data_IF_421837706715
#
_entry.id   IF_421837706715
#
_cell.length_a   1.000
_cell.length_b   1.000
_cell.length_c   1.000
_cell.angle_alpha   90.00
_cell.angle_beta   90.00
_cell.angle_gamma   90.00
#
_symmetry.space_group_name_H-M   'P 1'
#
loop_
_entity.id
_entity.type
_entity.pdbx_description
1 polymer ?
#
# COMPACT_ATOMS: atom_id res chain seq x y z
N UNK A 1 -1.24 23.02 21.35
CA UNK A 1 -1.36 24.29 21.73
C UNK A 1 -0.89 25.22 21.43
N UNK A 2 -0.50 24.98 19.60
CA UNK A 2 0.40 26.53 18.95
C UNK A 2 -0.99 27.03 18.47
N UNK A 3 -2.02 26.19 17.60
CA UNK A 3 -2.82 26.28 16.59
C UNK A 3 -4.07 26.76 17.84
N UNK A 4 -4.19 26.35 19.00
CA UNK A 4 -5.54 26.80 19.32
C UNK A 4 -5.53 28.06 19.79
N UNK A 5 -4.58 29.27 20.28
CA UNK A 5 -4.91 30.35 20.93
C UNK A 5 -5.14 30.99 19.52
N UNK A 6 -4.92 30.90 18.34
CA UNK A 6 -5.08 31.94 16.94
C UNK A 6 -6.07 31.29 16.47
N UNK A 7 -6.69 30.22 16.41
CA UNK A 7 -7.92 29.68 15.97
C UNK A 7 -8.95 30.34 16.80
N UNK A 8 -8.95 30.30 18.53
CA UNK A 8 -10.04 31.13 19.11
C UNK A 8 -10.28 32.36 18.79
N UNK A 9 -9.04 33.15 18.75
CA UNK A 9 -9.15 34.41 18.27
C UNK A 9 -10.25 34.74 16.86
N UNK A 10 -10.13 33.76 16.01
CA UNK A 10 -10.47 34.11 14.97
C UNK A 10 -12.07 33.23 14.84
N UNK A 11 -12.61 32.99 16.15
CA UNK A 11 -13.53 31.67 16.19
C UNK A 11 -14.05 30.85 15.47
N UNK A 12 -12.59 30.00 15.52
CA UNK A 12 -12.31 28.92 14.04
C UNK A 12 -12.01 27.73 15.29
N UNK A 13 -12.17 26.36 14.89
CA UNK A 13 -11.93 25.32 15.75
C UNK A 13 -10.90 24.53 15.22
N UNK A 14 -10.23 24.05 16.04
CA UNK A 14 -8.76 23.62 15.35
C UNK A 14 -9.14 22.15 14.54
N UNK A 15 -10.28 21.67 15.03
CA UNK A 15 -10.34 20.41 14.22
C UNK A 15 -10.87 20.98 12.78
N UNK A 16 -11.74 21.76 12.53
CA UNK A 16 -11.76 22.42 11.18
C UNK A 16 -10.59 22.96 10.75
N UNK A 17 -9.74 23.65 11.03
CA UNK A 17 -8.24 24.28 10.51
C UNK A 17 -7.50 22.80 10.15
N UNK A 18 -7.30 21.40 10.71
CA UNK A 18 -7.07 19.92 10.71
C UNK A 18 -7.60 19.65 9.51
N UNK A 19 -8.96 20.08 9.55
CA UNK A 19 -9.80 19.00 8.31
C UNK A 19 -9.36 20.29 6.98
N UNK A 20 -9.71 20.99 7.00
CA UNK A 20 -9.04 22.28 5.74
C UNK A 20 -7.77 21.87 5.00
N UNK A 21 -6.89 21.88 5.91
CA UNK A 21 -5.26 21.31 5.76
C UNK A 21 -5.41 19.99 5.10
N UNK A 22 -6.16 19.33 5.93
CA UNK A 22 -5.49 17.84 4.82
C UNK A 22 -6.27 17.76 3.73
N UNK A 23 -7.54 18.12 3.41
CA UNK A 23 -8.49 18.84 2.52
C UNK A 23 -7.67 19.11 0.94
N UNK A 24 -7.01 20.21 1.52
CA UNK A 24 -6.30 21.14 0.77
C UNK A 24 -5.08 20.37 0.06
N UNK A 25 -4.57 19.95 1.26
CA UNK A 25 -3.02 19.01 0.78
C UNK A 25 -3.52 17.60 -0.17
N UNK A 26 -4.35 17.38 0.16
CA UNK A 26 -5.03 16.37 -0.65
C UNK A 26 -5.81 16.47 -2.14
N UNK A 27 -6.43 17.35 -2.09
CA UNK A 27 -6.62 18.40 -3.45
C UNK A 27 -5.30 18.46 -4.15
N UNK A 28 -4.23 18.95 -3.60
CA UNK A 28 -3.52 19.66 -4.17
C UNK A 28 -2.27 18.17 -5.22
N UNK A 29 -2.24 17.01 -4.21
CA UNK A 29 -2.07 15.59 -4.41
C UNK A 29 -2.64 15.51 -5.90
N UNK A 30 -3.89 15.33 -5.31
CA UNK A 30 -4.76 14.86 -6.95
C UNK A 30 -4.51 15.55 -8.44
N UNK A 31 -4.54 16.94 -7.89
CA UNK A 31 -4.47 18.29 -8.63
C UNK A 31 -3.16 18.14 -9.65
N UNK A 32 -2.01 18.02 -8.99
CA UNK A 32 -1.04 18.75 -9.29
C UNK A 32 0.37 17.13 -9.57
N UNK A 33 -0.01 16.10 -8.95
CA UNK A 33 0.73 15.35 -8.96
C UNK A 33 -0.31 13.66 -9.45
N UNK A 34 -0.93 13.18 -8.91
CA UNK A 34 -1.81 12.14 -9.41
C UNK A 34 -2.11 11.70 -11.10
N UNK A 35 -3.28 13.11 -10.77
CA UNK A 35 -4.13 13.24 -12.22
C UNK A 35 -2.75 13.40 -13.56
N UNK A 36 -1.90 14.36 -13.70
CA UNK A 36 -1.05 14.64 -14.45
C UNK A 36 0.12 13.45 -14.25
N UNK A 37 0.40 13.07 -13.67
CA UNK A 37 1.06 11.71 -13.86
C UNK A 37 0.34 10.59 -14.23
N UNK A 38 -0.99 10.34 -14.19
CA UNK A 38 -1.56 9.20 -14.42
C UNK A 38 -1.97 9.47 -16.39
N UNK A 39 -2.11 10.54 -17.21
CA UNK A 39 -2.86 11.09 -17.88
C UNK A 39 -0.88 10.78 -18.76
N UNK A 40 -0.22 11.10 -18.05
CA UNK A 40 1.33 11.05 -19.03
C UNK A 40 1.53 9.49 -18.88
N UNK A 41 0.96 8.40 -17.91
CA UNK A 41 1.30 7.10 -18.18
C UNK A 41 0.21 6.54 -19.53
N UNK A 42 -0.26 7.22 -19.08
CA UNK A 42 -1.76 6.65 -20.10
C UNK A 42 -1.53 7.02 -21.49
N UNK A 43 -1.05 8.23 -21.60
CA UNK A 43 -0.62 8.55 -23.04
C UNK A 43 0.57 7.99 -23.86
N UNK A 44 1.09 6.85 -23.22
CA UNK A 44 1.98 5.66 -23.17
C UNK A 44 1.71 4.50 -22.93
N UNK A 45 0.58 4.37 -22.87
CA UNK A 45 -0.01 2.95 -22.72
C UNK A 45 0.27 2.66 -21.32
N UNK A 46 0.13 2.64 -20.59
CA UNK A 46 0.93 2.76 -19.34
C UNK A 46 -0.26 2.69 -17.77
N UNK A 47 -0.63 1.73 -17.27
CA UNK A 47 -1.51 2.14 -15.81
C UNK A 47 -0.53 2.59 -14.91
N UNK A 48 -1.46 3.10 -14.26
CA UNK A 48 -1.06 3.81 -12.98
C UNK A 48 -1.51 2.94 -11.77
N UNK A 49 -0.16 2.50 -10.90
CA UNK A 49 -0.63 2.08 -9.85
C UNK A 49 0.32 2.29 -8.65
N UNK A 50 -0.63 2.85 -7.71
CA UNK A 50 0.62 3.71 -7.00
C UNK A 50 -0.35 3.13 -5.37
N UNK A 51 0.84 3.42 -4.19
CA UNK A 51 0.08 3.45 -2.84
C UNK A 51 -0.34 4.79 -2.34
N UNK A 52 -1.35 5.19 -2.82
CA UNK A 52 -1.73 6.70 -2.58
C UNK A 52 -1.85 7.57 -1.64
N UNK A 53 -1.29 7.58 -0.46
CA UNK A 53 -1.08 7.77 0.47
C UNK A 53 -0.06 7.51 1.87
N UNK A 54 0.58 6.52 1.07
CA UNK A 54 1.60 6.08 2.35
C UNK A 54 2.86 6.61 2.96
N UNK A 55 2.82 7.20 4.51
CA UNK A 55 3.29 7.52 4.78
C UNK A 55 3.12 9.05 4.64
N UNK A 56 2.48 9.64 4.05
CA UNK A 56 2.03 10.86 3.44
C UNK A 56 0.54 11.65 4.47
N UNK A 57 0.89 12.99 4.27
CA UNK A 57 -0.48 13.70 5.22
C UNK A 57 -1.64 13.80 4.25
N UNK A 58 -2.04 13.13 3.52
CA UNK A 58 -3.02 13.10 2.62
C UNK A 58 -4.60 12.16 3.14
N UNK A 59 -5.48 11.88 2.59
CA UNK A 59 -6.82 11.61 3.21
C UNK A 59 -6.74 10.11 2.18
N UNK A 60 -6.57 8.93 3.28
CA UNK A 60 -6.32 7.88 2.43
C UNK A 60 -7.21 7.11 1.81
N UNK A 61 -8.16 7.41 1.31
CA UNK A 61 -9.08 6.65 0.65
C UNK A 61 -9.60 7.45 -0.63
N UNK A 62 -9.56 8.99 -0.28
CA UNK A 62 -9.83 9.83 -1.97
C UNK A 62 -9.03 9.91 -3.14
N UNK A 63 -8.23 9.36 -2.77
CA UNK A 63 -7.04 9.63 -4.40
C UNK A 63 -6.78 8.22 -5.19
N UNK A 64 -7.93 7.53 -4.53
CA UNK A 64 -8.13 5.62 -5.18
C UNK A 64 -8.98 6.12 -6.24
N UNK A 65 -9.86 6.90 -6.57
CA UNK A 65 -10.36 6.85 -7.96
C UNK A 65 -8.91 7.31 -9.19
N UNK A 66 -8.21 8.54 -8.99
CA UNK A 66 -7.55 9.13 -9.47
C UNK A 66 -6.06 7.28 -10.35
N UNK A 67 -6.11 6.49 -9.59
CA UNK A 67 -5.64 5.68 -10.17
C UNK A 67 -6.12 4.50 -10.50
N UNK A 68 -5.00 3.78 -11.42
CA UNK A 68 -5.47 2.35 -11.94
C UNK A 68 -5.59 0.96 -10.90
N UNK A 69 -4.99 1.16 -10.37
CA UNK A 69 -4.27 0.01 -9.13
C UNK A 69 -4.17 0.85 -7.78
N UNK A 70 -4.51 0.71 -6.87
CA UNK A 70 -4.45 0.77 -5.45
C UNK A 70 -3.59 0.00 -4.73
N UNK A 71 -3.00 0.35 -4.30
CA UNK A 71 -1.86 -0.53 -3.54
C UNK A 71 -1.97 0.05 -2.27
N UNK A 72 -1.73 -1.08 -1.02
CA UNK A 72 -1.38 -1.01 0.25
C UNK A 72 -0.04 -1.78 1.28
N UNK A 73 0.14 -1.73 2.07
CA UNK A 73 1.96 -2.19 2.11
C UNK A 73 1.13 -2.84 3.78
N UNK A 74 2.25 -3.72 3.61
CA UNK A 74 2.21 -4.90 4.88
C UNK A 74 2.47 -4.17 6.45
N UNK A 75 3.61 -3.61 6.37
CA UNK A 75 4.24 -3.00 7.72
C UNK A 75 3.43 -2.00 8.31
N UNK A 76 2.58 -0.64 7.30
CA UNK A 76 2.30 0.38 7.37
C UNK A 76 1.02 -0.07 8.01
N UNK A 77 0.33 -0.93 7.60
CA UNK A 77 -1.77 -1.31 7.95
C UNK A 77 -1.34 -2.53 8.45
N UNK A 78 0.13 -2.79 9.27
CA UNK A 78 0.37 -3.44 10.98
C UNK A 78 -0.56 -4.91 10.73
N UNK A 79 -0.70 -5.38 9.25
CA UNK A 79 -1.76 -6.85 9.08
C UNK A 79 -2.83 -6.71 9.37
N UNK A 80 -3.22 -5.59 10.04
CA UNK A 80 -4.77 -5.51 10.26
C UNK A 80 -6.08 -5.42 9.11
N UNK A 81 -6.52 -6.63 8.78
CA UNK A 81 -7.68 -6.61 8.53
C UNK A 81 -8.68 -5.26 8.26
N UNK A 82 -8.65 -4.69 8.68
CA UNK A 82 -9.66 -3.01 9.22
C UNK A 82 -9.20 -2.20 8.05
N UNK A 83 -7.97 -2.40 8.62
CA UNK A 83 -7.23 -1.00 7.66
C UNK A 83 -6.56 -1.93 6.46
N UNK A 84 -6.72 -2.53 5.58
CA UNK A 84 -7.07 -3.00 4.21
C UNK A 84 -8.31 -2.77 3.85
N UNK A 85 -9.35 -2.86 4.51
CA UNK A 85 -10.68 -2.65 4.19
C UNK A 85 -10.75 -1.53 3.73
N UNK A 86 -10.26 -0.36 4.39
CA UNK A 86 -10.74 0.89 4.06
C UNK A 86 -9.64 1.34 2.31
N UNK A 87 -9.15 0.76 1.78
CA UNK A 87 -8.99 0.89 0.62
C UNK A 87 -9.88 0.20 -0.18
N UNK A 88 -10.26 -1.17 0.42
CA UNK A 88 -11.19 -2.22 -0.40
C UNK A 88 -12.43 -1.46 -1.12
N UNK A 89 -12.80 -0.01 -0.21
CA UNK A 89 -13.74 0.97 -0.43
C UNK A 89 -13.72 0.99 -1.52
N UNK A 90 -13.00 2.15 -1.89
CA UNK A 90 -12.70 3.05 -3.59
C UNK A 90 -11.95 1.81 -4.70
N UNK A 91 -11.35 0.51 -4.07
CA UNK A 91 -11.34 -0.06 -5.56
C UNK A 91 -12.51 -1.16 -5.62
N UNK A 92 -13.33 -1.22 -4.85
CA UNK A 92 -15.08 -1.91 -5.72
C UNK A 92 -15.34 -1.14 -5.86
N UNK A 93 -15.66 0.38 -5.36
CA UNK A 93 -16.13 1.29 -5.96
C UNK A 93 -16.19 1.78 -7.52
N UNK A 94 -15.27 2.17 -7.30
CA UNK A 94 -14.20 2.20 -9.55
C UNK A 94 -13.92 1.19 -9.64
N UNK A 95 -14.01 0.08 -9.26
CA UNK A 95 -13.16 -1.31 -10.21
C UNK A 95 -11.98 -1.18 -10.47
N UNK A 96 -11.22 -0.62 -9.30
CA UNK A 96 -9.49 -0.63 -9.24
C UNK A 96 -8.97 -1.93 -9.13
N UNK A 97 -7.87 -2.18 -9.51
CA UNK A 97 -7.00 -3.31 -8.96
C UNK A 97 -6.86 -2.91 -7.54
N UNK A 98 -6.92 -3.88 -6.75
CA UNK A 98 -6.54 -3.59 -5.35
C UNK A 98 -5.08 -4.85 -5.55
N UNK A 99 -4.11 -4.30 -4.60
CA UNK A 99 -2.46 -5.25 -4.55
C UNK A 99 -2.17 -4.12 -2.87
N UNK A 100 -1.37 -5.39 -2.46
CA UNK A 100 -0.34 -4.89 -1.76
C UNK A 100 1.05 -5.62 -1.73
N UNK A 101 2.04 -4.49 -1.11
CA UNK A 101 3.31 -4.76 -1.14
C UNK A 101 2.73 -6.03 0.08
N UNK A 102 4.28 -6.67 0.04
CA UNK A 102 3.70 -7.64 1.08
C UNK A 102 4.95 -8.58 1.61
N UNK A 103 5.34 -8.54 2.95
CA UNK A 103 6.33 -8.63 3.65
C UNK A 103 7.85 -7.82 4.05
N UNK A 104 6.98 -6.69 3.83
CA UNK A 104 8.51 -5.60 4.25
C UNK A 104 8.27 -6.22 5.77
N UNK A 105 9.49 -5.77 6.39
CA UNK A 105 10.02 -6.11 8.29
C UNK A 105 10.79 -5.41 8.83
N UNK A 106 10.94 -5.06 9.95
CA UNK A 106 11.88 -4.65 10.54
C UNK A 106 12.33 -5.78 11.56
N UNK A 107 11.72 -6.80 11.44
CA UNK A 107 12.44 -8.32 12.06
C UNK A 107 14.11 -8.63 11.41
N UNK A 108 14.98 -9.14 11.62
CA UNK A 108 16.42 -9.05 11.39
C UNK A 108 16.95 -10.47 10.75
N UNK A 109 15.94 -11.33 10.95
CA UNK A 109 16.12 -13.01 10.71
C UNK A 109 14.74 -13.61 9.49
N UNK A 110 16.06 -14.22 8.94
CA UNK A 110 14.93 -15.09 7.70
C UNK A 110 13.55 -15.33 8.60
N UNK A 111 12.76 -15.42 7.61
CA UNK A 111 11.06 -15.16 7.98
C UNK A 111 10.71 -16.71 7.29
N UNK A 112 10.38 -17.50 7.80
CA UNK A 112 9.75 -18.87 7.08
C UNK A 112 8.10 -18.16 6.32
N UNK A 113 7.72 -19.41 5.12
CA UNK A 113 6.39 -19.15 5.04
C UNK A 113 5.23 -18.43 5.64
N UNK A 114 5.25 -19.28 7.23
CA UNK A 114 4.08 -18.92 7.79
C UNK A 114 4.01 -17.37 8.39
N UNK A 115 4.76 -16.69 8.11
CA UNK A 115 4.99 -15.25 8.36
C UNK A 115 4.12 -14.44 6.82
N UNK A 116 4.22 -15.11 5.91
CA UNK A 116 4.43 -14.49 4.86
C UNK A 116 2.52 -14.94 4.42
N UNK A 117 2.34 -16.38 4.62
CA UNK A 117 1.30 -17.09 4.51
C UNK A 117 -0.17 -16.13 5.39
N UNK A 118 0.26 -15.88 6.52
CA UNK A 118 -0.52 -14.93 7.84
C UNK A 118 -0.84 -13.78 6.75
N UNK A 119 0.14 -12.84 6.39
CA UNK A 119 -0.26 -12.00 6.25
C UNK A 119 -0.94 -11.74 4.74
N UNK A 120 -0.79 -12.69 3.63
CA UNK A 120 -1.28 -12.89 2.50
C UNK A 120 -3.00 -13.49 2.70
N UNK A 121 -3.16 -14.04 3.68
CA UNK A 121 -4.23 -14.70 3.72
C UNK A 121 -5.37 -13.48 4.88
N UNK A 122 -4.21 -12.60 5.29
CA UNK A 122 -5.82 -11.43 5.90
C UNK A 122 -5.83 -10.73 4.50
N UNK A 123 -4.50 -10.13 4.10
CA UNK A 123 -5.12 -9.42 2.45
C UNK A 123 -5.88 -9.59 2.11
N UNK A 124 -5.88 -10.94 1.31
CA UNK A 124 -7.12 -11.61 0.23
C UNK A 124 -8.34 -11.74 1.33
N UNK A 125 -8.28 -12.24 2.48
CA UNK A 125 -9.58 -12.06 3.10
C UNK A 125 -10.07 -10.40 3.59
N UNK A 126 -9.29 -9.49 3.13
CA UNK A 126 -9.72 -7.77 2.94
C UNK A 126 -10.60 -7.27 1.92
N UNK A 127 -9.85 -8.33 0.54
CA UNK A 127 -10.77 -7.92 -1.29
C UNK A 127 -9.24 -7.80 -1.41
N UNK A 128 -7.87 -8.79 -1.40
CA UNK A 128 -6.70 -7.76 -2.10
C UNK A 128 -6.47 -8.63 -2.78
N UNK A 129 -6.47 -8.47 -3.98
CA UNK A 129 -6.30 -10.08 -5.61
C UNK A 129 -5.04 -9.71 -6.13
N UNK A 130 -3.93 -8.57 -5.14
CA UNK A 130 -3.08 -8.88 -6.21
C UNK A 130 -1.55 -8.59 -4.99
N UNK A 131 -0.42 -9.93 -4.66
CA UNK A 131 0.11 -9.77 -3.89
C UNK A 131 1.70 -8.87 -4.73
N UNK A 132 2.27 -8.07 -4.16
CA UNK A 132 3.63 -7.81 -4.37
C UNK A 132 4.38 -7.80 -3.45
N UNK A 133 5.61 -8.85 -3.37
CA UNK A 133 6.00 -9.36 -3.00
C UNK A 133 7.29 -8.75 -2.47
N UNK A 134 7.36 -7.91 -1.15
CA UNK A 134 8.86 -7.15 -0.54
C UNK A 134 10.14 -7.87 0.14
N UNK A 135 11.57 -8.28 -0.77
CA UNK A 135 11.94 -7.72 -1.80
C UNK A 135 12.45 -8.26 -2.53
N UNK A 136 12.79 -8.56 -3.71
CA UNK A 136 13.96 -9.05 -4.29
C UNK A 136 15.22 -8.54 -4.08
N UNK A 137 16.17 -8.92 -3.55
CA UNK A 137 17.16 -8.82 -3.42
C UNK A 137 18.18 -9.38 -4.58
N UNK A 138 18.94 -7.90 -4.89
CA UNK A 138 20.21 -7.66 -6.46
C UNK A 138 21.03 -8.91 -5.83
N UNK A 139 21.10 -9.66 -6.59
CA UNK A 139 22.80 -10.52 -6.94
C UNK A 139 23.83 -9.92 -7.39
N UNK A 140 23.86 -8.66 -8.54
CA UNK A 140 24.40 -8.15 -8.99
C UNK A 140 24.89 -6.39 -8.00
N UNK A 141 24.97 -5.97 -7.86
CA UNK A 141 25.04 -4.41 -6.69
C UNK A 141 25.98 -3.34 -8.10
N UNK A 142 25.97 -2.51 -7.81
CA UNK A 142 26.41 -1.20 -8.32
C UNK A 142 28.09 -1.54 -7.84
N UNK A 143 29.16 -0.42 -8.56
CA UNK A 143 30.62 -0.70 -8.32
C UNK A 143 30.34 -0.41 -6.60
N UNK A 144 31.04 -1.30 -6.09
CA UNK A 144 31.56 -1.08 -4.24
C UNK A 144 30.58 -2.06 -3.64
N UNK A 145 29.36 -2.25 -4.20
CA UNK A 145 27.81 -2.99 -3.22
C UNK A 145 28.82 -4.39 -2.82
N UNK A 146 27.57 -4.62 -1.64
CA UNK A 146 28.46 -6.19 -1.33
C UNK A 146 27.18 -7.01 -2.22
N UNK A 147 28.11 -8.56 -2.23
CA UNK A 147 27.16 -9.41 -3.31
C UNK A 147 26.41 -9.80 -1.61
N UNK A 148 26.45 -10.00 -1.23
CA UNK A 148 25.69 -10.50 0.18
C UNK A 148 25.91 -10.20 1.51
N UNK A 149 24.64 -10.03 2.03
CA UNK A 149 23.40 -10.61 2.26
C UNK A 149 22.45 -9.85 0.83
N UNK A 150 22.88 -8.80 -0.14
CA UNK A 150 21.80 -8.21 -0.95
C UNK A 150 21.07 -7.27 -0.56
N UNK A 151 21.64 -6.27 0.38
CA UNK A 151 20.20 -5.32 0.86
C UNK A 151 21.10 -3.98 0.65
N UNK A 152 21.77 -3.86 -0.12
CA UNK A 152 22.36 -2.92 -0.52
C UNK A 152 21.05 -1.85 -0.83
N UNK A 153 21.27 -0.75 -0.19
CA UNK A 153 20.84 0.88 -0.47
C UNK A 153 19.61 0.88 -0.38
N UNK A 154 19.17 -0.52 0.70
CA UNK A 154 17.93 -0.26 1.78
C UNK A 154 18.30 -0.10 3.24
N UNK A 155 17.34 0.55 4.05
CA UNK A 155 17.37 0.22 5.74
C UNK A 155 18.13 -1.14 5.60
N UNK A 156 18.95 -1.56 6.81
CA UNK A 156 18.67 -2.67 7.48
C UNK A 156 17.46 -3.36 7.89
N UNK A 157 16.79 -2.61 8.42
CA UNK A 157 15.27 -2.93 9.48
C UNK A 157 14.23 -3.53 7.99
N UNK A 158 14.67 -2.76 6.50
CA UNK A 158 13.63 -3.34 5.47
C UNK A 158 14.40 -4.60 4.22
N UNK A 159 15.55 -5.34 4.85
CA UNK A 159 16.28 -6.06 4.02
C UNK A 159 14.93 -6.79 3.22
N UNK A 160 15.75 -6.57 1.92
CA UNK A 160 15.00 -7.70 0.93
C UNK A 160 15.28 -9.50 1.66
N UNK A 161 13.86 -9.73 1.24
CA UNK A 161 13.35 -11.42 1.90
C UNK A 161 14.01 -12.25 0.78
N UNK A 162 13.99 -12.36 -0.43
CA UNK A 162 12.86 -12.85 -1.16
C UNK A 162 14.43 -12.84 -2.65
N UNK A 163 15.64 -13.96 -2.93
CA UNK A 163 16.79 -14.31 -3.95
C UNK A 163 16.74 -15.82 -3.65
N UNK A 164 17.64 -15.55 -5.13
CA UNK A 164 17.83 -17.23 -5.20
C UNK A 164 19.21 -18.22 -4.31
N UNK A 165 19.35 -17.17 -3.48
CA UNK A 165 20.35 -17.71 -2.69
C UNK A 165 19.65 -18.45 -1.45
N UNK A 166 18.05 -17.34 -1.29
CA UNK A 166 17.25 -18.16 0.06
C UNK A 166 17.29 -19.69 -0.37
N UNK A 167 17.25 -20.62 1.27
CA UNK A 167 17.42 -22.08 1.22
C UNK A 167 16.05 -22.40 0.78
N UNK A 168 14.77 -21.76 0.96
CA UNK A 168 13.32 -21.43 -0.13
C UNK A 168 13.45 -21.21 -0.98
N UNK A 169 13.94 -21.12 -1.71
CA UNK A 169 14.29 -20.48 -2.97
C UNK A 169 13.56 -21.66 -3.93
N UNK A 170 13.63 -22.79 -3.85
CA UNK A 170 13.41 -23.93 -4.75
C UNK A 170 12.09 -24.26 -4.60
N UNK A 171 11.17 -23.46 -3.46
CA UNK A 171 9.95 -23.90 -3.15
C UNK A 171 8.94 -22.67 -4.06
N UNK A 172 9.35 -21.05 -4.25
CA UNK A 172 9.24 -20.09 -4.53
C UNK A 172 7.91 -20.69 -5.76
N UNK A 173 8.69 -21.57 -6.77
CA UNK A 173 7.52 -21.31 -7.53
C UNK A 173 6.18 -22.27 -7.57
N UNK A 174 6.45 -23.32 -6.84
CA UNK A 174 5.16 -24.16 -5.77
C UNK A 174 4.27 -22.74 -5.14
N UNK A 175 4.83 -22.14 -4.43
CA UNK A 175 4.28 -20.79 -3.36
C UNK A 175 3.25 -20.18 -4.23
N UNK A 176 4.19 -19.51 -5.09
CA UNK A 176 3.25 -18.62 -6.17
C UNK A 176 2.53 -19.26 -6.71
N UNK A 177 2.82 -20.17 -7.33
CA UNK A 177 1.31 -20.94 -8.01
C UNK A 177 0.25 -21.08 -7.39
N UNK A 178 0.65 -21.42 -5.76
CA UNK A 178 -0.50 -21.59 -4.82
C UNK A 178 -1.13 -20.13 -4.46
N UNK A 179 -0.66 -19.40 -4.68
CA UNK A 179 -0.98 -17.63 -4.18
C UNK A 179 -1.83 -17.48 -5.88
N UNK A 180 -0.84 -17.49 -6.73
CA UNK A 180 -1.88 -17.24 -8.07
C UNK A 180 -3.17 -17.97 -8.21
N UNK A 181 -3.14 -19.04 -8.13
CA UNK A 181 -4.64 -19.77 -7.76
C UNK A 181 -5.77 -19.17 -7.06
N UNK A 182 -5.27 -18.58 -5.58
CA UNK A 182 -6.17 -17.89 -5.01
C UNK A 182 -6.38 -16.31 -5.85
N UNK A 183 -5.77 -15.89 -5.77
CA UNK A 183 -5.94 -14.65 -6.28
C UNK A 183 -6.48 -14.82 -7.73
N UNK A 184 -6.65 -15.99 -8.87
CA UNK A 184 -7.53 -15.85 -10.00
C UNK A 184 -8.83 -15.98 -9.70
N UNK A 185 -9.02 -16.82 -8.81
CA UNK A 185 -10.20 -16.99 -8.04
C UNK A 185 -11.11 -15.46 -7.43
N UNK A 186 -10.36 -15.29 -6.88
CA UNK A 186 -11.18 -13.75 -6.58
C UNK A 186 -11.02 -12.72 -7.15
N UNK A 187 -10.64 -12.79 -8.89
CA UNK A 187 -10.93 -11.94 -10.07
C UNK A 187 -12.01 -12.22 -10.79
N UNK A 188 -12.70 -13.73 -10.41
CA UNK A 188 -13.52 -14.21 -11.17
C UNK A 188 -14.67 -13.36 -10.84
N UNK A 189 -15.10 -12.76 -9.69
CA UNK A 189 -16.14 -12.24 -9.67
C UNK A 189 -16.25 -11.05 -9.06
N UNK A 190 -17.77 -10.70 -8.72
CA UNK A 190 -17.47 -9.37 -7.85
C UNK A 190 -17.73 -9.39 -6.55
N UNK A 191 -16.77 -8.78 -5.61
CA UNK A 191 -17.15 -8.35 -4.10
C UNK A 191 -18.54 -8.20 -4.21
N UNK A 192 -19.29 -9.22 -2.66
CA UNK A 192 -19.99 -8.76 -2.52
C UNK A 192 -20.61 -8.32 -1.37
N UNK A 193 -21.23 -6.96 -1.39
CA UNK A 193 -20.78 -5.55 -0.41
C UNK A 193 -22.15 -5.47 0.23
N UNK A 194 -22.85 -5.81 0.98
CA UNK A 194 -24.21 -5.29 1.06
C UNK A 194 -24.44 -4.16 2.29
N UNK A 195 -23.25 -3.85 3.02
CA UNK A 195 -23.28 -2.36 3.75
C UNK A 195 -21.90 -1.32 3.48
N UNK A 196 -22.11 -0.29 3.24
CA UNK A 196 -21.51 0.67 2.85
C UNK A 196 -21.21 1.45 4.57
N UNK A 197 -19.66 1.80 5.02
CA UNK A 197 -19.38 2.79 5.76
C UNK A 197 -19.30 3.91 5.41
N UNK A 198 -20.07 4.95 5.28
CA UNK A 198 -19.25 6.38 5.18
C UNK A 198 -18.47 7.18 5.90
N UNK A 199 -17.60 7.23 5.71
CA UNK A 199 -16.64 8.40 6.89
C UNK A 199 -17.19 9.63 6.12
N UNK A 200 -17.16 10.44 7.06
CA UNK A 200 -17.19 12.13 7.00
C UNK A 200 -15.98 12.99 7.85
N UNK A 201 -15.34 12.03 7.82
CA UNK A 201 -13.52 12.71 8.33
C UNK A 201 -12.56 12.31 7.66
N UNK A 202 -11.28 13.00 7.40
CA UNK A 202 -10.87 12.57 6.80
C UNK A 202 -9.71 11.58 7.51
N UNK A 203 -9.70 10.49 7.11
CA UNK A 203 -8.27 9.46 7.32
C UNK A 203 -7.03 9.79 6.79
N UNK A 204 -6.80 10.34 7.71
CA UNK A 204 -4.75 9.96 7.21
C UNK A 204 -4.07 9.45 7.71
N UNK A 205 -2.64 8.62 6.74
CA UNK A 205 -1.97 7.66 7.50
C UNK A 205 -1.23 7.99 8.35
N UNK A 206 -1.04 8.04 9.97
CA UNK A 206 0.02 8.44 10.81
C UNK A 206 0.97 7.61 10.98
N UNK A 207 1.56 7.46 10.74
CA UNK A 207 2.54 6.58 11.54
C UNK A 207 3.51 7.44 11.95
#
# INVERSE_FOLDING_TARGET
ERLELPCRQVGITVEKVRYDYVRTLTDLYIENMLRPFAEFLHAQGILLRSEISYGLPFELTRPGPEVDGIETESLEFGSQIDAYRLLAGPAHLFGKQYSSETGATTRNHMLDHRFYDQIIATQLAAGITKTVLHGWASTAGAEGATEWPGHEGMWPAFSERFDLRQPASEFYPQWNAAIGRVQYLLRQGRPRIDVGILRTDHFVDNM
#
